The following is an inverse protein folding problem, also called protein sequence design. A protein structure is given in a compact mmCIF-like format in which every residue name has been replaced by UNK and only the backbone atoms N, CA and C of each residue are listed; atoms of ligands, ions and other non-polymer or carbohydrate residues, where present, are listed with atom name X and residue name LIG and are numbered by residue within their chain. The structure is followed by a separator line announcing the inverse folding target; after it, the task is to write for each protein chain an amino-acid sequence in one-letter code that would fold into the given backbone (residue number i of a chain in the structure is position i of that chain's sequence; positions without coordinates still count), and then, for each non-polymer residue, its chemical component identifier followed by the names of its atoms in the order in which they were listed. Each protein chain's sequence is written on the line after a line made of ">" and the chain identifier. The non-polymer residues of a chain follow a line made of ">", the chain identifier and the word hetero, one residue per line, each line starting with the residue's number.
data_IF_371381238482
#
_entry.id   IF_371381238482
#
_cell.length_a   1.000
_cell.length_b   1.000
_cell.length_c   1.000
_cell.angle_alpha   90.00
_cell.angle_beta   90.00
_cell.angle_gamma   90.00
#
_symmetry.space_group_name_H-M   'P 1'
#
loop_
_entity.id
_entity.type
_entity.pdbx_description
1 polymer ?
#
# COMPACT_ATOMS: atom_id res chain seq x y z
N UNK A 1 1.33 25.12 53.39
CA UNK A 1 2.59 24.15 53.74
C UNK A 1 2.89 22.94 53.41
N UNK A 2 3.88 21.90 52.77
CA UNK A 2 3.77 20.80 52.11
C UNK A 2 4.46 19.68 53.75
N UNK A 3 3.95 18.74 53.92
CA UNK A 3 4.62 17.50 54.35
C UNK A 3 5.41 16.82 53.36
N UNK A 4 6.70 16.41 53.10
CA UNK A 4 7.66 15.58 52.44
C UNK A 4 7.32 14.13 52.87
N UNK A 5 7.56 13.22 51.89
CA UNK A 5 7.83 11.84 52.34
C UNK A 5 8.65 11.61 50.93
N UNK A 6 10.23 11.37 51.18
CA UNK A 6 11.10 10.93 50.08
C UNK A 6 11.29 9.59 50.38
N UNK A 7 11.16 8.41 49.31
CA UNK A 7 11.72 7.09 48.97
C UNK A 7 12.58 7.50 48.51
N UNK A 8 13.87 6.70 49.07
CA UNK A 8 15.31 6.48 48.18
C UNK A 8 15.24 4.86 48.68
N UNK A 9 15.56 3.82 47.84
CA UNK A 9 16.00 2.59 47.67
C UNK A 9 16.67 2.73 46.72
N UNK A 10 18.43 2.15 47.14
CA UNK A 10 19.61 1.84 46.30
C UNK A 10 20.04 0.16 46.79
N UNK A 11 20.07 -0.46 45.50
CA UNK A 11 20.40 -1.72 45.97
C UNK A 11 21.32 -2.57 44.54
N UNK A 12 22.51 -2.44 44.37
CA UNK A 12 23.20 -2.96 43.55
C UNK A 12 23.05 -4.63 43.60
N UNK A 13 23.16 -5.33 42.14
CA UNK A 13 23.43 -6.52 42.37
C UNK A 13 24.37 -6.55 40.35
N UNK A 14 25.49 -6.54 40.66
CA UNK A 14 26.38 -7.46 39.80
C UNK A 14 26.81 -8.71 38.95
N UNK A 15 26.61 -8.46 38.04
CA UNK A 15 26.77 -10.13 37.14
C UNK A 15 27.90 -10.30 36.45
N UNK A 16 29.26 -10.51 36.30
CA UNK A 16 30.02 -10.59 35.46
C UNK A 16 29.64 -11.68 33.98
N UNK A 17 29.72 -10.70 33.02
CA UNK A 17 29.95 -11.43 31.42
C UNK A 17 31.72 -11.51 31.30
N UNK A 18 31.89 -13.17 31.25
CA UNK A 18 33.39 -13.30 30.77
C UNK A 18 33.37 -12.91 29.46
N UNK A 19 34.58 -12.48 29.14
CA UNK A 19 34.87 -12.18 27.43
C UNK A 19 36.02 -12.79 27.66
N UNK A 20 35.67 -14.24 26.36
CA UNK A 20 37.12 -14.99 25.96
C UNK A 20 37.53 -14.59 24.55
N UNK A 21 39.28 -13.80 25.30
CA UNK A 21 39.84 -13.80 23.78
C UNK A 21 40.42 -15.28 23.49
N UNK A 22 40.75 -15.28 22.58
CA UNK A 22 42.01 -16.16 21.70
C UNK A 22 42.52 -15.55 20.52
N UNK A 23 43.76 -15.23 21.08
CA UNK A 23 45.00 -14.81 20.60
C UNK A 23 45.36 -15.48 18.91
N UNK A 24 45.87 -14.64 18.11
CA UNK A 24 46.65 -15.04 16.91
C UNK A 24 48.52 -15.94 17.63
N UNK A 25 49.05 -15.99 16.08
CA UNK A 25 49.92 -15.45 15.98
C UNK A 25 50.45 -15.95 14.74
N UNK A 26 51.24 -14.90 14.02
CA UNK A 26 52.23 -14.93 13.25
C UNK A 26 52.34 -15.52 11.96
N UNK A 27 52.21 -15.41 10.43
CA UNK A 27 53.64 -14.63 9.76
C UNK A 27 54.15 -15.70 9.13
N UNK A 28 54.37 -15.76 7.44
CA UNK A 28 55.01 -16.39 6.43
C UNK A 28 54.78 -15.67 5.33
N UNK A 29 54.93 -14.79 4.54
CA UNK A 29 55.93 -14.85 3.73
C UNK A 29 55.87 -14.96 2.02
N UNK A 30 56.06 -13.75 1.30
CA UNK A 30 56.16 -14.12 -0.01
C UNK A 30 56.94 -14.74 -0.67
N UNK A 31 56.13 -15.42 -2.04
CA UNK A 31 57.43 -15.42 -3.09
C UNK A 31 56.11 -16.15 -4.59
N UNK A 32 56.24 -15.10 -5.79
CA UNK A 32 56.76 -14.75 -6.71
C UNK A 32 55.86 -16.12 -7.75
N UNK A 33 55.84 -15.51 -8.87
CA UNK A 33 55.77 -16.15 -10.46
C UNK A 33 55.65 -17.60 -10.88
N UNK A 34 55.44 -17.72 -12.09
CA UNK A 34 55.64 -17.41 -13.31
C UNK A 34 54.52 -18.18 -14.31
N UNK A 35 53.61 -17.07 -15.54
CA UNK A 35 53.25 -17.57 -16.25
C UNK A 35 54.37 -18.44 -17.57
N UNK A 36 53.78 -19.82 -18.20
CA UNK A 36 54.68 -20.18 -19.91
C UNK A 36 53.50 -20.00 -20.16
N UNK A 37 53.48 -20.32 -21.74
CA UNK A 37 52.89 -20.68 -22.51
C UNK A 37 52.55 -22.03 -23.62
N UNK A 38 51.66 -22.01 -24.11
CA UNK A 38 51.02 -22.25 -25.30
C UNK A 38 51.65 -24.03 -25.77
N UNK A 39 51.54 -25.00 -27.12
CA UNK A 39 50.33 -25.16 -27.33
C UNK A 39 50.41 -26.62 -28.27
N UNK A 40 49.19 -27.79 -28.23
CA UNK A 40 48.64 -27.74 -28.85
C UNK A 40 48.11 -29.82 -28.95
N UNK A 41 46.72 -29.93 -30.22
CA UNK A 41 46.55 -30.65 -30.69
C UNK A 41 45.82 -32.41 -30.08
N UNK A 42 44.95 -31.99 -30.66
CA UNK A 42 44.05 -33.55 -31.18
C UNK A 42 44.44 -34.86 -30.56
N UNK A 43 43.53 -35.38 -30.41
CA UNK A 43 43.34 -36.66 -31.24
C UNK A 43 41.68 -37.35 -30.06
N UNK A 44 40.78 -37.54 -31.73
CA UNK A 44 40.14 -38.23 -31.22
C UNK A 44 40.06 -40.21 -30.96
N UNK A 45 39.28 -40.28 -29.46
CA UNK A 45 39.20 -41.81 -30.14
C UNK A 45 37.44 -42.36 -29.60
N UNK A 46 36.69 -42.92 -30.69
CA UNK A 46 36.19 -43.39 -30.33
C UNK A 46 35.54 -44.48 -29.54
N UNK A 47 34.90 -44.54 -28.13
CA UNK A 47 33.96 -45.95 -28.06
C UNK A 47 32.51 -45.57 -28.28
N UNK A 48 32.25 -46.47 -29.15
CA UNK A 48 31.18 -47.07 -29.60
C UNK A 48 30.18 -47.98 -28.03
N UNK A 49 29.32 -48.23 -27.93
CA UNK A 49 28.32 -48.89 -27.06
C UNK A 49 27.44 -48.03 -27.34
N UNK A 50 26.18 -49.12 -27.94
CA UNK A 50 25.03 -49.22 -28.12
C UNK A 50 23.97 -47.80 -27.78
N UNK A 51 23.62 -47.47 -28.69
CA UNK A 51 22.27 -46.86 -28.73
C UNK A 51 21.00 -47.66 -28.57
N UNK A 52 20.57 -47.91 -26.99
CA UNK A 52 19.04 -47.87 -26.36
C UNK A 52 18.58 -47.00 -26.27
N UNK A 53 17.16 -47.68 -27.11
CA UNK A 53 16.09 -45.90 -27.41
C UNK A 53 15.24 -46.36 -26.39
N UNK A 54 15.93 -45.40 -25.70
CA UNK A 54 14.93 -45.17 -24.60
C UNK A 54 14.24 -43.85 -25.07
N UNK A 55 12.81 -43.96 -24.82
CA UNK A 55 12.06 -42.84 -25.16
C UNK A 55 12.45 -42.61 -24.12
N UNK A 56 12.83 -40.89 -23.53
CA UNK A 56 13.08 -40.43 -22.86
C UNK A 56 11.88 -39.11 -22.60
N UNK A 57 10.41 -40.59 -22.02
CA UNK A 57 9.56 -39.81 -21.23
C UNK A 57 9.90 -38.26 -20.28
N UNK A 58 9.69 -36.83 -20.44
CA UNK A 58 10.16 -36.43 -19.94
C UNK A 58 9.61 -36.41 -18.61
N UNK A 59 10.46 -36.33 -17.47
CA UNK A 59 9.90 -36.34 -16.26
C UNK A 59 8.30 -35.18 -16.20
N UNK A 60 7.36 -35.62 -15.22
CA UNK A 60 6.14 -35.32 -14.99
C UNK A 60 6.51 -34.31 -14.25
N UNK A 61 6.23 -32.61 -15.08
CA UNK A 61 6.22 -31.57 -14.53
C UNK A 61 6.14 -31.40 -13.47
N UNK A 62 6.61 -30.24 -12.21
CA UNK A 62 5.68 -30.28 -11.09
C UNK A 62 4.28 -30.01 -10.96
N UNK A 63 3.24 -30.91 -10.34
CA UNK A 63 2.18 -29.91 -10.06
C UNK A 63 1.45 -28.62 -10.84
N UNK A 64 2.62 -27.83 -10.06
CA UNK A 64 2.22 -25.81 -10.37
C UNK A 64 2.03 -25.48 -11.75
N UNK A 65 3.11 -26.21 -12.49
CA UNK A 65 3.21 -25.65 -14.12
C UNK A 65 1.96 -26.53 -14.92
N UNK A 66 1.70 -27.42 -14.62
CA UNK A 66 -0.03 -27.55 -15.39
C UNK A 66 -1.01 -26.50 -15.42
N UNK A 67 -1.28 -26.42 -14.17
CA UNK A 67 -1.99 -25.47 -13.65
C UNK A 67 -2.22 -24.05 -14.20
N UNK A 68 -0.64 -23.29 -14.16
CA UNK A 68 -0.16 -22.41 -14.71
C UNK A 68 -0.45 -22.13 -16.42
N UNK A 69 -0.18 -23.21 -17.25
CA UNK A 69 -0.35 -23.56 -18.53
C UNK A 69 -1.78 -23.12 -18.59
N UNK A 70 -2.65 -23.96 -18.61
CA UNK A 70 -3.71 -23.75 -18.64
C UNK A 70 -4.87 -22.49 -18.67
N UNK A 71 -4.41 -21.85 -17.42
CA UNK A 71 -4.46 -20.68 -16.80
C UNK A 71 -4.30 -19.40 -17.97
N UNK A 72 -2.96 -19.41 -18.36
CA UNK A 72 -2.34 -18.75 -19.42
C UNK A 72 -2.95 -18.77 -20.42
N UNK A 73 -3.34 -20.16 -21.12
CA UNK A 73 -4.38 -20.65 -22.06
C UNK A 73 -5.62 -19.54 -22.23
N UNK A 74 -6.31 -19.35 -20.95
CA UNK A 74 -7.74 -19.03 -20.73
C UNK A 74 -7.48 -17.37 -21.20
N UNK A 75 -6.59 -16.78 -21.20
CA UNK A 75 -5.77 -15.38 -21.39
C UNK A 75 -5.49 -15.36 -22.77
N UNK A 76 -5.29 -16.32 -23.48
CA UNK A 76 -4.40 -16.52 -24.89
C UNK A 76 -2.93 -16.18 -24.98
N UNK A 77 -2.51 -16.60 -23.84
CA UNK A 77 -1.10 -16.89 -24.28
C UNK A 77 -0.93 -18.45 -23.62
N UNK A 78 -0.75 -18.99 -25.22
CA UNK A 78 -0.27 -20.21 -25.55
C UNK A 78 0.92 -20.26 -25.65
N UNK A 79 1.64 -21.41 -24.68
CA UNK A 79 2.59 -21.91 -24.39
C UNK A 79 3.13 -23.64 -25.11
N UNK A 80 3.41 -23.68 -25.34
CA UNK A 80 3.88 -25.57 -25.70
C UNK A 80 4.32 -26.05 -24.37
N UNK A 81 4.97 -27.12 -24.73
CA UNK A 81 5.63 -27.76 -23.93
C UNK A 81 7.18 -27.41 -23.81
N UNK A 82 7.68 -26.52 -25.15
CA UNK A 82 8.98 -25.79 -24.59
C UNK A 82 9.13 -24.90 -24.26
N UNK A 83 8.06 -24.11 -23.15
CA UNK A 83 8.22 -23.14 -22.13
C UNK A 83 8.49 -23.62 -21.00
N UNK A 84 9.94 -23.76 -20.79
CA UNK A 84 10.69 -23.96 -19.66
C UNK A 84 10.61 -22.93 -18.97
N UNK A 85 10.54 -23.31 -17.57
CA UNK A 85 10.32 -22.51 -16.45
C UNK A 85 12.06 -21.88 -16.35
N UNK A 86 12.14 -20.81 -15.86
CA UNK A 86 13.21 -19.79 -15.61
C UNK A 86 14.08 -19.26 -17.34
N UNK A 87 13.06 -18.93 -18.11
CA UNK A 87 13.43 -18.64 -19.70
C UNK A 87 12.22 -17.48 -19.77
N UNK A 88 12.71 -16.67 -20.87
CA UNK A 88 11.80 -15.78 -21.76
C UNK A 88 12.04 -16.27 -22.81
N UNK A 89 10.64 -15.92 -23.04
CA UNK A 89 9.62 -16.20 -24.35
C UNK A 89 9.61 -14.87 -25.15
N UNK A 90 9.56 -15.10 -26.29
CA UNK A 90 8.84 -13.75 -27.48
C UNK A 90 7.93 -14.44 -28.39
N UNK A 91 6.32 -14.10 -27.89
CA UNK A 91 5.82 -14.41 -28.35
C UNK A 91 4.66 -13.20 -28.76
N UNK A 92 3.33 -14.03 -29.81
CA UNK A 92 2.57 -12.78 -30.50
C UNK A 92 1.51 -12.42 -29.14
N UNK A 93 1.32 -11.35 -28.91
CA UNK A 93 0.42 -10.45 -28.06
C UNK A 93 -1.12 -11.11 -28.54
N UNK A 94 -1.52 -12.00 -27.54
CA UNK A 94 -2.77 -11.71 -27.76
C UNK A 94 -3.96 -10.82 -28.22
N UNK A 95 -3.60 -9.49 -27.10
CA UNK A 95 -4.40 -8.48 -27.43
C UNK A 95 -4.35 -7.84 -28.08
N UNK A 96 -3.06 -7.59 -29.02
CA UNK A 96 -2.70 -6.52 -30.13
C UNK A 96 -2.71 -7.64 -31.10
N UNK A 97 -2.06 -9.10 -31.56
CA UNK A 97 -1.62 -9.51 -32.71
C UNK A 97 -0.21 -9.21 -33.29
N UNK A 98 0.33 -8.44 -32.30
CA UNK A 98 1.37 -7.51 -32.97
C UNK A 98 1.27 -6.59 -34.51
N UNK A 99 -0.05 -6.64 -34.37
CA UNK A 99 -0.53 -5.64 -35.48
C UNK A 99 -0.09 -5.64 -37.04
N UNK A 100 -0.08 -4.25 -37.06
CA UNK A 100 0.18 -3.97 -38.44
C UNK A 100 1.47 -4.73 -39.14
N UNK A 101 2.29 -4.70 -38.56
CA UNK A 101 3.77 -5.49 -38.17
C UNK A 101 3.67 -7.28 -38.12
N UNK A 102 2.60 -7.70 -37.84
CA UNK A 102 2.67 -8.78 -37.07
C UNK A 102 4.12 -9.36 -36.36
N UNK A 103 3.90 -8.78 -35.59
CA UNK A 103 5.34 -8.78 -34.31
C UNK A 103 5.00 -9.48 -33.67
N UNK A 104 5.79 -10.85 -32.99
CA UNK A 104 6.24 -11.02 -32.04
C UNK A 104 6.68 -9.82 -31.15
N UNK A 105 5.95 -9.56 -30.59
CA UNK A 105 5.63 -8.44 -29.09
C UNK A 105 5.64 -8.79 -27.39
N UNK A 106 5.17 -10.17 -27.43
CA UNK A 106 5.01 -10.31 -25.96
C UNK A 106 5.93 -10.89 -25.14
N UNK A 107 6.84 -10.82 -24.36
CA UNK A 107 7.78 -11.48 -23.69
C UNK A 107 7.10 -11.94 -22.15
N UNK A 108 7.58 -12.84 -22.16
CA UNK A 108 6.56 -14.22 -20.89
C UNK A 108 7.65 -14.73 -20.22
N UNK A 109 7.74 -14.58 -18.90
CA UNK A 109 9.03 -15.32 -18.23
C UNK A 109 7.49 -16.32 -17.07
N UNK A 110 7.91 -17.05 -17.08
CA UNK A 110 7.48 -18.73 -16.23
C UNK A 110 8.81 -18.45 -15.36
N UNK A 111 8.66 -18.38 -13.81
CA UNK A 111 9.95 -18.16 -12.84
C UNK A 111 10.25 -20.06 -12.33
N UNK A 112 11.17 -20.02 -12.11
CA UNK A 112 11.85 -21.41 -12.14
C UNK A 112 11.27 -22.62 -11.77
N UNK A 113 10.03 -22.06 -10.22
CA UNK A 113 9.47 -22.94 -9.30
C UNK A 113 8.12 -23.24 -9.94
N UNK A 114 7.77 -22.37 -10.92
CA UNK A 114 6.29 -22.57 -11.76
C UNK A 114 5.05 -22.18 -10.56
N UNK A 115 5.72 -21.19 -9.78
CA UNK A 115 4.23 -20.56 -9.18
C UNK A 115 3.52 -19.80 -9.98
N UNK A 116 4.52 -19.02 -10.69
CA UNK A 116 3.30 -17.75 -11.40
C UNK A 116 4.24 -17.28 -12.95
N UNK A 117 3.58 -16.73 -13.80
CA UNK A 117 3.85 -16.22 -15.07
C UNK A 117 3.80 -15.35 -15.16
N UNK A 118 4.63 -13.88 -16.24
CA UNK A 118 4.28 -12.91 -16.03
C UNK A 118 4.79 -12.55 -17.39
N UNK A 119 4.36 -11.60 -18.22
CA UNK A 119 3.82 -10.74 -19.63
C UNK A 119 3.89 -9.53 -19.57
N UNK A 120 4.22 -8.75 -20.61
CA UNK A 120 4.98 -7.91 -21.44
C UNK A 120 4.32 -7.41 -22.79
N UNK A 121 3.81 -6.93 -23.43
CA UNK A 121 3.86 -6.84 -24.36
C UNK A 121 4.65 -5.44 -24.76
N UNK A 122 5.37 -5.28 -25.47
CA UNK A 122 6.63 -4.06 -25.59
C UNK A 122 6.30 -3.47 -26.45
N UNK A 123 4.90 -3.27 -27.53
CA UNK A 123 4.39 -2.83 -28.64
C UNK A 123 3.70 -1.44 -27.42
N UNK A 124 4.30 0.05 -27.49
CA UNK A 124 3.90 0.78 -27.30
C UNK A 124 2.60 1.48 -27.04
N UNK A 125 1.63 0.82 -28.30
CA UNK A 125 0.00 1.39 -28.21
C UNK A 125 -0.95 -0.16 -26.99
N UNK A 126 0.10 -0.64 -27.18
CA UNK A 126 -0.88 -2.01 -26.76
C UNK A 126 -0.56 -2.20 -24.74
N UNK A 127 0.68 -1.86 -24.68
CA UNK A 127 1.14 -2.65 -23.63
C UNK A 127 0.63 -3.24 -22.48
N UNK A 128 -0.26 -4.24 -22.83
CA UNK A 128 -0.70 -5.06 -22.28
C UNK A 128 0.60 -6.04 -21.49
N UNK A 129 0.42 -6.04 -20.20
CA UNK A 129 0.91 -6.99 -18.88
C UNK A 129 0.39 -7.21 -17.73
N UNK A 130 0.93 -8.45 -17.67
CA UNK A 130 0.27 -8.82 -16.23
C UNK A 130 1.06 -9.93 -15.38
N UNK A 131 0.83 -11.02 -14.64
CA UNK A 131 1.43 -11.86 -14.37
C UNK A 131 -0.24 -13.01 -13.83
N UNK A 132 0.22 -13.93 -13.51
CA UNK A 132 -0.69 -14.95 -13.16
C UNK A 132 0.09 -16.22 -12.22
N UNK A 133 -1.16 -16.37 -11.01
CA UNK A 133 -0.37 -17.51 -10.21
C UNK A 133 -1.05 -19.38 -10.23
N UNK A 134 -0.50 -19.83 -10.12
CA UNK A 134 -0.92 -21.36 -9.76
C UNK A 134 -1.62 -21.36 -8.91
N UNK A 135 -1.70 -20.81 -7.84
CA UNK A 135 -2.00 -20.40 -6.54
C UNK A 135 -3.51 -20.03 -6.61
N UNK A 136 -4.75 -19.80 -7.29
CA UNK A 136 -6.05 -19.37 -7.74
C UNK A 136 -5.76 -17.70 -7.36
N UNK A 137 -4.74 -16.95 -7.45
CA UNK A 137 -5.02 -15.62 -7.04
C UNK A 137 -4.73 -14.93 -8.77
N UNK A 138 -6.18 -14.37 -8.77
CA UNK A 138 -6.30 -13.76 -10.19
C UNK A 138 -5.51 -12.48 -10.27
N UNK A 139 -5.09 -12.48 -11.64
CA UNK A 139 -4.25 -11.46 -12.31
C UNK A 139 -5.23 -9.68 -12.85
N UNK A 140 -4.19 -8.84 -12.26
CA UNK A 140 -4.74 -7.56 -13.28
C UNK A 140 -3.34 -6.94 -13.25
N UNK A 141 -3.88 -6.25 -15.24
CA UNK A 141 -3.27 -6.01 -15.81
C UNK A 141 -2.86 -4.18 -14.70
N UNK A 142 -1.46 -3.54 -14.62
CA UNK A 142 -0.29 -3.40 -15.92
C UNK A 142 -0.36 -2.11 -15.98
N UNK A 143 1.10 -1.51 -15.54
CA UNK A 143 2.03 -0.66 -15.74
C UNK A 143 2.25 0.84 -14.85
N UNK A 144 2.68 1.71 -15.05
CA UNK A 144 4.81 1.33 -14.51
C UNK A 144 5.52 3.03 -13.86
N UNK A 145 6.44 2.62 -13.44
CA UNK A 145 7.56 3.32 -13.54
C UNK A 145 8.84 2.73 -12.11
N UNK A 146 9.76 1.89 -12.47
CA UNK A 146 11.02 1.33 -11.94
C UNK A 146 11.75 2.91 -11.94
N UNK A 147 12.06 2.87 -10.20
CA UNK A 147 13.30 3.90 -10.27
C UNK A 147 14.16 2.83 -9.34
N UNK A 148 15.29 2.86 -9.80
CA UNK A 148 16.43 1.56 -8.83
C UNK A 148 16.76 2.76 -7.55
N UNK A 149 16.95 1.40 -6.53
CA UNK A 149 17.52 2.22 -5.40
C UNK A 149 18.29 0.95 -5.14
N UNK A 150 19.99 1.66 -5.52
CA UNK A 150 21.00 0.98 -5.06
C UNK A 150 20.67 1.10 -3.37
N UNK A 151 20.98 0.23 -2.07
CA UNK A 151 20.81 0.18 -0.83
C UNK A 151 20.72 -0.60 -0.43
N UNK A 152 21.52 -1.90 -0.12
CA UNK A 152 21.75 -2.69 0.66
C UNK A 152 21.32 -2.22 2.52
N UNK A 153 20.83 -2.75 2.82
CA UNK A 153 20.46 -3.59 4.32
C UNK A 153 19.62 -4.54 4.61
N UNK A 154 20.04 -5.31 5.58
CA UNK A 154 19.10 -6.31 5.79
C UNK A 154 18.25 -6.10 6.64
N UNK A 155 16.32 -6.08 5.98
CA UNK A 155 15.42 -6.12 6.57
C UNK A 155 14.57 -7.09 5.89
N UNK A 156 14.36 -7.86 7.01
CA UNK A 156 13.28 -9.20 6.75
C UNK A 156 12.12 -8.10 5.76
N UNK A 157 12.23 -8.37 4.97
CA UNK A 157 10.56 -7.65 4.22
C UNK A 157 9.55 -8.12 4.60
N UNK A 158 8.61 -7.53 5.63
CA UNK A 158 6.73 -7.53 5.96
C UNK A 158 6.40 -7.95 4.27
N UNK A 159 5.98 -9.38 4.65
CA UNK A 159 4.82 -10.16 3.46
C UNK A 159 3.37 -9.71 4.54
N UNK A 160 2.83 -8.70 3.31
CA UNK A 160 1.81 -8.40 3.07
C UNK A 160 1.03 -9.77 2.77
N UNK A 161 -0.19 -10.37 3.66
CA UNK A 161 -0.78 -11.38 4.08
C UNK A 161 -2.17 -11.12 4.12
N UNK A 162 -3.22 -12.04 3.86
CA UNK A 162 -4.74 -11.64 4.19
C UNK A 162 -4.45 -11.71 5.58
N UNK A 163 -5.89 -11.20 5.69
CA UNK A 163 -6.41 -11.10 6.85
C UNK A 163 -7.08 -12.20 7.82
N UNK A 164 -6.52 -12.76 9.35
CA UNK A 164 -6.71 -13.90 9.83
C UNK A 164 -8.05 -13.66 10.46
N UNK A 165 -9.18 -14.37 10.81
CA UNK A 165 -10.04 -14.58 11.46
C UNK A 165 -10.03 -13.55 12.53
N UNK A 166 -9.49 -13.40 13.76
CA UNK A 166 -9.23 -12.49 14.95
C UNK A 166 -8.87 -11.20 14.43
N UNK A 167 -8.18 -10.64 13.08
CA UNK A 167 -8.49 -9.36 12.91
C UNK A 167 -9.91 -8.73 12.09
N UNK A 168 -10.54 -9.96 11.23
CA UNK A 168 -11.62 -10.03 10.24
C UNK A 168 -12.68 -9.69 11.98
N UNK A 169 -12.53 -10.59 12.97
CA UNK A 169 -13.39 -10.20 13.90
C UNK A 169 -13.37 -8.40 14.43
N UNK A 170 -12.27 -8.33 14.72
CA UNK A 170 -11.89 -6.83 15.45
C UNK A 170 -12.55 -5.85 14.08
N UNK A 171 -12.57 -5.98 13.28
CA UNK A 171 -13.36 -5.22 12.14
C UNK A 171 -14.74 -5.41 12.53
N UNK A 172 -15.39 -6.55 11.92
CA UNK A 172 -16.44 -6.89 12.35
C UNK A 172 -17.44 -6.40 13.62
N UNK A 173 -16.31 -5.98 14.78
CA UNK A 173 -16.52 -5.44 16.04
C UNK A 173 -17.12 -4.29 15.98
N UNK A 174 -16.11 -3.82 14.85
CA UNK A 174 -16.58 -1.89 14.19
C UNK A 174 -17.14 -1.78 13.31
N UNK A 175 -18.39 -2.74 12.85
CA UNK A 175 -18.89 -2.45 12.11
C UNK A 175 -18.97 -2.42 10.51
N UNK A 176 -17.07 -3.08 10.22
CA UNK A 176 -16.38 -2.87 9.12
C UNK A 176 -16.49 -4.30 8.58
N UNK A 177 -17.37 -4.66 7.13
CA UNK A 177 -17.35 -6.09 6.74
C UNK A 177 -16.06 -6.06 6.14
N UNK A 178 -16.40 -7.92 6.20
CA UNK A 178 -14.90 -8.37 5.15
C UNK A 178 -14.85 -7.81 3.45
N UNK A 179 -16.07 -7.33 2.59
CA UNK A 179 -16.51 -6.99 1.53
C UNK A 179 -15.50 -5.20 1.65
N UNK A 180 -16.08 -4.68 2.81
CA UNK A 180 -14.85 -3.52 2.69
C UNK A 180 -13.60 -2.73 2.48
N UNK A 181 -12.88 -4.22 3.54
CA UNK A 181 -11.61 -4.87 3.59
C UNK A 181 -10.62 -5.08 2.73
N UNK A 182 -11.73 -5.79 1.58
CA UNK A 182 -10.97 -6.63 0.40
C UNK A 182 -11.26 -5.56 -0.29
N UNK A 183 -12.08 -4.69 -0.35
CA UNK A 183 -12.28 -3.81 -1.82
C UNK A 183 -10.86 -2.75 -1.53
N UNK A 184 -10.88 -2.23 -0.37
CA UNK A 184 -9.63 -0.97 0.39
C UNK A 184 -8.62 -1.92 0.43
N UNK A 185 -8.17 -3.45 0.02
CA UNK A 185 -7.03 -4.37 0.42
C UNK A 185 -6.08 -3.86 1.65
N UNK A 186 -7.22 -3.97 2.50
CA UNK A 186 -6.63 -4.50 3.80
C UNK A 186 -5.95 -5.45 4.34
N UNK A 187 -4.97 -5.86 4.58
CA UNK A 187 -4.09 -6.74 4.54
C UNK A 187 -3.09 -7.10 6.30
N UNK A 188 -2.54 -7.66 6.45
CA UNK A 188 -2.01 -8.29 7.21
C UNK A 188 -0.45 -8.27 7.23
N UNK A 189 0.26 -7.82 8.26
CA UNK A 189 1.76 -8.36 8.57
C UNK A 189 2.04 -9.42 9.62
N UNK A 190 2.51 -10.26 9.64
CA UNK A 190 2.66 -10.90 10.35
C UNK A 190 4.09 -10.83 10.87
N UNK A 191 4.79 -10.20 12.47
CA UNK A 191 5.69 -10.20 12.93
C UNK A 191 6.50 -10.91 14.14
N UNK A 192 7.40 -10.95 14.44
CA UNK A 192 8.50 -11.84 15.69
C UNK A 192 7.00 -12.14 16.86
N UNK A 193 6.78 -11.20 16.68
CA UNK A 193 5.60 -11.13 18.24
C UNK A 193 4.16 -11.11 18.19
N UNK A 194 3.91 -10.00 16.91
CA UNK A 194 2.51 -9.83 17.06
C UNK A 194 2.10 -9.41 15.67
N UNK A 195 1.04 -9.69 15.22
CA UNK A 195 0.10 -9.46 14.03
C UNK A 195 -0.17 -7.87 14.47
N UNK A 196 -0.30 -7.61 12.48
CA UNK A 196 -0.40 -5.95 12.30
C UNK A 196 -1.18 -5.96 11.24
N UNK A 197 -2.36 -5.20 11.25
CA UNK A 197 -3.33 -4.39 10.26
C UNK A 197 -2.14 -3.34 9.61
N UNK A 198 -2.54 -3.46 8.41
CA UNK A 198 -1.12 -2.97 7.13
C UNK A 198 -2.55 -2.49 6.57
N UNK A 199 -3.14 -0.94 6.06
CA UNK A 199 -3.61 -0.01 5.61
C UNK A 199 -2.69 0.42 4.42
N UNK A 200 -3.55 -0.46 3.34
CA UNK A 200 -1.95 -0.34 1.83
C UNK A 200 -2.89 0.79 1.20
N UNK A 201 -1.85 1.56 0.90
CA UNK A 201 -1.73 3.11 0.25
C UNK A 201 -1.74 2.56 -1.35
N UNK A 202 -2.86 3.11 -2.23
CA UNK A 202 -2.79 2.69 -3.40
C UNK A 202 -2.46 3.83 -4.57
N UNK A 203 -2.10 3.81 -5.77
CA UNK A 203 -2.21 5.00 -6.46
C UNK A 203 -2.13 3.96 -7.61
N UNK A 204 -3.26 4.15 -8.77
CA UNK A 204 -3.56 3.17 -10.22
C UNK A 204 -3.05 1.98 -9.96
N UNK A 205 -3.83 1.58 -9.13
CA UNK A 205 -3.95 -0.13 -8.29
C UNK A 205 -1.91 -0.30 -7.52
N UNK A 206 -1.63 0.39 -7.98
CA UNK A 206 -0.36 -0.10 -7.24
C UNK A 206 0.27 0.11 -5.85
N UNK A 207 0.39 -0.43 -5.15
CA UNK A 207 1.11 -0.49 -3.78
C UNK A 207 1.93 0.81 -3.42
N UNK A 208 1.58 1.95 -3.15
CA UNK A 208 3.17 3.11 -2.93
C UNK A 208 3.26 3.26 -1.82
N UNK A 209 2.87 2.52 -0.60
CA UNK A 209 2.87 2.95 0.64
C UNK A 209 1.92 1.90 1.94
N UNK A 210 2.31 2.02 2.82
CA UNK A 210 1.48 1.03 3.88
C UNK A 210 1.80 2.00 5.53
N UNK A 211 0.63 2.03 5.76
CA UNK A 211 0.57 1.97 7.79
C UNK A 211 0.35 0.96 7.70
N UNK A 212 0.79 0.69 9.24
CA UNK A 212 0.13 -0.29 9.93
C UNK A 212 0.01 0.10 11.31
N UNK A 213 -1.01 -1.04 11.82
CA UNK A 213 -1.69 -0.71 13.11
C UNK A 213 -1.45 -2.05 13.81
N UNK A 214 -1.52 -1.58 15.55
CA UNK A 214 -1.91 -2.95 15.95
C UNK A 214 -2.96 -3.06 16.69
N UNK A 215 -3.84 -3.78 17.43
CA UNK A 215 -5.42 -3.78 17.76
C UNK A 215 -4.78 -2.70 19.02
N UNK A 216 -3.89 -2.89 19.75
CA UNK A 216 -3.67 -1.38 20.97
C UNK A 216 -3.36 -0.56 20.70
N UNK A 217 -3.67 -0.25 19.19
CA UNK A 217 -3.64 1.58 18.68
C UNK A 217 -1.95 1.97 18.58
N UNK A 218 -0.82 0.99 18.21
CA UNK A 218 0.40 1.64 18.12
C UNK A 218 0.28 1.53 16.69
N UNK A 219 0.53 2.65 16.15
CA UNK A 219 1.04 2.94 14.53
C UNK A 219 2.41 3.07 13.82
N UNK A 220 2.76 2.61 13.23
CA UNK A 220 3.99 3.14 12.70
C UNK A 220 4.17 2.73 10.78
N UNK A 221 4.60 3.75 10.37
CA UNK A 221 5.03 3.63 8.32
C UNK A 221 6.38 3.19 8.31
N UNK A 222 6.54 2.74 6.86
CA UNK A 222 7.44 2.85 6.53
C UNK A 222 8.20 4.12 5.85
N UNK A 223 9.69 4.58 6.69
CA UNK A 223 10.52 5.49 6.40
C UNK A 223 10.59 5.77 5.34
N UNK A 224 10.58 7.44 5.07
CA UNK A 224 11.40 7.59 3.29
C UNK A 224 9.93 7.79 2.15
N UNK A 225 8.74 7.10 3.12
CA UNK A 225 7.71 6.84 2.10
C UNK A 225 7.13 8.13 1.42
N UNK A 226 6.82 8.64 0.19
CA UNK A 226 5.99 10.01 0.47
C UNK A 226 4.37 9.83 0.95
N UNK A 227 3.78 10.96 1.66
CA UNK A 227 2.66 11.09 1.79
C UNK A 227 1.39 10.95 0.60
N UNK A 228 0.92 9.51 1.01
CA UNK A 228 0.08 9.28 -0.12
C UNK A 228 -1.54 9.67 1.08
N UNK A 229 -2.95 9.69 -0.23
CA UNK A 229 -4.08 9.86 0.35
C UNK A 229 -4.43 8.58 0.23
N UNK A 230 -5.08 7.75 1.90
CA UNK A 230 -5.97 6.62 1.25
C UNK A 230 -7.08 6.61 1.18
N UNK A 231 -7.52 5.83 0.04
CA UNK A 231 -8.55 5.73 -1.42
C UNK A 231 -8.15 6.90 -2.48
N UNK A 232 -6.97 7.14 -2.88
CA UNK A 232 -6.80 8.11 -3.79
C UNK A 232 -7.65 7.44 -5.06
N UNK A 233 -7.33 6.15 -5.40
CA UNK A 233 -8.02 5.30 -6.70
C UNK A 233 -9.81 5.66 -6.64
N UNK A 234 -10.21 5.76 -5.86
CA UNK A 234 -11.79 6.41 -5.64
C UNK A 234 -12.12 7.56 -6.01
N UNK A 235 -11.54 8.68 -6.23
CA UNK A 235 -11.97 9.87 -6.45
C UNK A 235 -11.49 10.18 -7.81
N UNK A 236 -11.30 9.13 -8.58
CA UNK A 236 -11.00 8.93 -10.20
C UNK A 236 -12.42 9.66 -10.63
N UNK A 237 -12.55 11.25 -11.38
CA UNK A 237 -14.18 11.62 -11.72
C UNK A 237 -15.23 11.95 -10.75
N UNK A 238 -14.84 11.96 -9.40
CA UNK A 238 -16.13 12.50 -8.52
C UNK A 238 -16.53 13.43 -8.47
N UNK A 239 -17.65 13.66 -8.73
CA UNK A 239 -18.02 15.01 -8.39
C UNK A 239 -18.36 16.04 -6.86
N UNK A 240 -18.04 14.89 -6.27
CA UNK A 240 -18.08 15.32 -4.51
C UNK A 240 -17.06 14.06 -3.90
N UNK A 241 -16.31 14.63 -3.02
CA UNK A 241 -15.23 14.05 -2.31
C UNK A 241 -15.36 14.39 -0.79
N UNK A 242 -14.92 13.19 -0.36
CA UNK A 242 -15.48 12.80 1.20
C UNK A 242 -13.70 12.96 2.05
N UNK A 243 -13.34 13.83 2.94
CA UNK A 243 -12.06 13.62 3.31
C UNK A 243 -12.79 13.51 5.01
N UNK A 244 -11.80 12.72 5.75
CA UNK A 244 -11.53 12.13 6.74
C UNK A 244 -10.23 12.11 7.34
N UNK A 245 -10.10 11.79 8.37
CA UNK A 245 -8.82 11.81 9.05
C UNK A 245 -8.09 10.02 9.19
N UNK A 246 -8.59 9.24 9.59
CA UNK A 246 -8.43 8.10 9.60
C UNK A 246 -8.45 6.92 8.77
N UNK A 247 -7.91 6.22 8.48
CA UNK A 247 -7.95 4.65 7.80
C UNK A 247 -9.64 4.24 7.93
N UNK A 248 -9.61 3.82 9.19
CA UNK A 248 -10.50 3.59 9.97
C UNK A 248 -11.99 4.28 9.14
N UNK A 249 -11.73 5.80 9.78
CA UNK A 249 -13.15 6.58 9.08
C UNK A 249 -13.44 6.19 7.53
N UNK A 250 -12.54 5.86 7.40
CA UNK A 250 -12.61 6.02 5.48
C UNK A 250 -13.87 4.58 5.21
N UNK A 251 -12.99 3.47 6.18
CA UNK A 251 -13.77 1.90 5.96
C UNK A 251 -15.58 2.44 6.19
N UNK A 252 -15.26 3.57 7.45
CA UNK A 252 -16.67 3.37 8.27
C UNK A 252 -17.55 3.72 7.25
N UNK A 253 -17.15 5.24 6.67
CA UNK A 253 -17.68 6.00 5.42
C UNK A 253 -18.55 5.05 4.15
N UNK A 254 -17.37 3.92 3.83
CA UNK A 254 -18.02 3.39 2.95
C UNK A 254 -18.74 2.84 2.91
N UNK A 255 -19.32 1.73 4.39
CA UNK A 255 -19.93 1.19 4.90
C UNK A 255 -21.53 1.92 4.84
N UNK A 256 -21.87 2.90 4.97
CA UNK A 256 -22.55 4.30 5.00
C UNK A 256 -23.06 4.15 3.42
N UNK A 257 -22.20 3.37 2.89
CA UNK A 257 -22.55 3.83 1.41
C UNK A 257 -21.88 4.92 0.25
N UNK A 258 -20.88 5.50 0.94
CA UNK A 258 -19.71 6.18 -0.05
C UNK A 258 -18.82 6.09 -0.47
N UNK A 259 -18.76 5.59 -1.90
CA UNK A 259 -17.13 5.12 -2.32
C UNK A 259 -16.11 5.90 -2.28
N UNK A 260 -16.84 7.35 -2.59
CA UNK A 260 -15.86 8.58 -2.52
C UNK A 260 -15.10 9.14 -1.63
N UNK A 261 -14.61 8.60 -0.87
CA UNK A 261 -13.88 8.83 0.36
C UNK A 261 -12.54 8.85 0.70
N UNK A 262 -11.67 9.47 1.08
CA UNK A 262 -10.33 9.37 1.34
C UNK A 262 -9.71 9.81 2.76
N UNK A 263 -8.22 9.15 3.24
CA UNK A 263 -8.25 9.35 4.52
C UNK A 263 -7.01 10.84 4.12
N UNK A 264 -6.88 11.47 5.21
CA UNK A 264 -5.36 12.23 4.99
C UNK A 264 -4.10 11.27 5.54
N UNK A 265 -2.87 11.66 4.98
CA UNK A 265 -1.21 10.62 5.95
C UNK A 265 -1.41 11.49 7.34
N UNK A 266 -1.21 10.61 8.17
CA UNK A 266 -0.76 11.04 9.13
C UNK A 266 -1.21 11.52 10.83
N UNK A 267 -2.63 11.78 10.68
CA UNK A 267 -3.55 12.31 11.48
C UNK A 267 -3.80 13.72 11.52
N UNK A 268 -4.12 14.55 11.80
CA UNK A 268 -4.35 15.98 11.98
C UNK A 268 -2.42 16.71 11.65
N UNK A 269 -1.81 16.63 10.58
CA UNK A 269 -0.81 17.15 10.47
C UNK A 269 -0.71 18.76 11.06
N UNK A 270 0.42 18.68 11.98
CA UNK A 270 0.82 20.60 12.75
C UNK A 270 0.60 21.37 10.95
N UNK A 271 0.60 21.16 10.04
CA UNK A 271 1.42 21.53 8.51
C UNK A 271 0.72 21.19 7.49
N UNK A 272 -0.59 20.14 7.17
CA UNK A 272 -0.37 20.02 5.70
C UNK A 272 0.37 20.38 4.55
N UNK A 273 1.12 19.27 3.95
CA UNK A 273 1.99 19.41 2.79
C UNK A 273 1.25 19.97 1.43
N UNK A 274 1.76 21.03 1.00
CA UNK A 274 0.60 21.24 -0.50
C UNK A 274 1.14 20.11 -1.38
N UNK A 275 2.32 19.49 -1.47
CA UNK A 275 2.22 18.38 -2.21
C UNK A 275 1.79 17.21 -1.95
N UNK A 276 0.48 16.78 -1.06
CA UNK A 276 0.11 15.87 -0.47
C UNK A 276 -1.34 15.54 -1.05
N UNK A 277 -2.14 16.71 -1.68
CA UNK A 277 -3.51 16.51 -2.32
C UNK A 277 -3.34 16.80 -3.63
N UNK A 278 -3.51 15.94 -4.52
CA UNK A 278 -3.07 16.08 -5.99
C UNK A 278 -4.08 17.06 -6.44
N UNK A 279 -4.16 17.75 -7.43
CA UNK A 279 -5.27 18.29 -8.25
C UNK A 279 -6.65 17.85 -7.97
N UNK A 280 -7.55 18.08 -6.97
CA UNK A 280 -8.68 18.05 -6.74
C UNK A 280 -9.87 19.25 -7.46
N UNK A 281 -9.13 19.74 -8.04
CA UNK A 281 -9.70 20.87 -8.78
C UNK A 281 -11.25 20.57 -9.40
N UNK A 282 -11.09 19.57 -9.63
CA UNK A 282 -12.13 19.33 -10.53
C UNK A 282 -13.56 19.13 -9.46
N UNK A 283 -13.39 18.90 -8.37
CA UNK A 283 -14.05 18.65 -7.39
C UNK A 283 -15.24 19.72 -7.35
N UNK A 284 -16.46 19.78 -7.30
CA UNK A 284 -17.12 20.78 -6.79
C UNK A 284 -18.08 21.10 -5.89
N UNK A 285 -18.47 19.74 -5.05
CA UNK A 285 -18.45 19.41 -3.51
C UNK A 285 -17.16 18.66 -2.23
N UNK A 286 -16.55 19.21 -1.48
CA UNK A 286 -15.97 18.68 -0.27
C UNK A 286 -16.31 18.50 0.85
N UNK A 287 -17.14 17.51 1.27
CA UNK A 287 -17.39 17.54 2.70
C UNK A 287 -16.26 17.09 3.41
N UNK A 288 -15.75 17.51 4.48
CA UNK A 288 -14.75 17.61 5.29
C UNK A 288 -15.43 16.98 6.86
N UNK A 289 -14.94 15.88 6.62
CA UNK A 289 -15.65 14.63 8.04
C UNK A 289 -14.42 14.33 8.93
N UNK A 290 -13.62 15.18 9.60
CA UNK A 290 -12.86 15.23 9.95
C UNK A 290 -12.95 15.15 11.77
N UNK A 291 -12.37 14.49 12.88
CA UNK A 291 -12.53 14.37 14.20
C UNK A 291 -13.50 15.47 14.78
N UNK A 292 -14.11 14.95 15.98
CA UNK A 292 -14.54 16.08 16.63
C UNK A 292 -13.99 16.97 17.71
N UNK A 293 -12.61 17.06 17.43
CA UNK A 293 -11.46 17.43 18.69
C UNK A 293 -10.87 18.20 17.91
N UNK A 294 -10.09 19.22 18.74
CA UNK A 294 -8.93 20.44 18.33
C UNK A 294 -8.48 20.07 17.33
N UNK A 295 -7.39 18.93 17.21
CA UNK A 295 -6.97 18.78 16.21
C UNK A 295 -7.92 18.41 14.82
N UNK A 296 -8.83 18.11 15.00
CA UNK A 296 -9.31 17.45 13.85
C UNK A 296 -10.49 19.01 13.29
N UNK A 297 -10.56 19.68 13.91
CA UNK A 297 -10.98 21.36 13.50
C UNK A 297 -10.13 22.38 12.94
N UNK A 298 -8.75 21.78 13.64
CA UNK A 298 -7.21 22.78 12.82
C UNK A 298 -7.43 21.96 11.34
N UNK A 299 -7.72 20.63 11.22
CA UNK A 299 -7.33 19.94 10.11
C UNK A 299 -8.13 20.43 9.51
N UNK A 300 -9.46 20.39 9.75
CA UNK A 300 -11.01 21.27 8.36
C UNK A 300 -10.37 22.47 8.06
N UNK A 301 -9.79 23.33 9.16
CA UNK A 301 -10.12 24.88 8.75
C UNK A 301 -8.54 24.77 7.52
N UNK A 302 -7.64 24.12 7.55
CA UNK A 302 -6.68 24.02 6.92
C UNK A 302 -6.97 23.59 5.67
N UNK A 303 -7.36 22.57 5.57
CA UNK A 303 -8.21 22.05 4.39
C UNK A 303 -8.86 22.72 3.81
N UNK A 304 -9.92 23.06 4.38
CA UNK A 304 -10.99 23.87 3.95
C UNK A 304 -10.04 25.28 2.84
N UNK A 305 -9.38 26.11 3.96
CA UNK A 305 -8.27 26.84 3.14
C UNK A 305 -7.99 26.39 2.33
N UNK A 306 -7.16 25.58 1.93
CA UNK A 306 -6.44 24.79 0.68
C UNK A 306 -7.26 24.86 -0.17
N UNK A 307 -8.18 24.16 -0.43
CA UNK A 307 -8.78 23.35 -1.11
C UNK A 307 -10.21 24.77 -1.85
N UNK A 308 -10.35 25.65 -0.79
CA UNK A 308 -11.73 26.56 -1.06
C UNK A 308 -12.85 26.87 -0.42
N UNK A 309 -13.13 27.65 1.16
CA UNK A 309 -14.34 27.45 1.16
C UNK A 309 -15.34 27.22 1.02
N UNK A 310 -15.21 28.11 -0.39
CA UNK A 310 -16.91 28.20 -0.80
C UNK A 310 -17.00 26.49 -1.37
N UNK A 311 -16.57 25.83 -1.58
CA UNK A 311 -16.42 24.87 -1.98
C UNK A 311 -16.48 23.75 -0.93
N UNK A 312 -16.57 23.73 0.27
CA UNK A 312 -16.45 23.03 1.12
C UNK A 312 -17.58 23.03 2.63
N UNK A 313 -18.32 21.70 2.99
CA UNK A 313 -18.67 21.39 3.69
C UNK A 313 -18.24 20.66 4.97
N UNK A 314 -18.59 21.27 6.18
CA UNK A 314 -18.31 20.46 7.89
C UNK A 314 -19.42 19.43 8.02
N UNK A 315 -19.12 17.74 8.25
CA UNK A 315 -20.07 16.95 8.71
C UNK A 315 -20.12 17.60 10.50
N UNK A 316 -21.27 17.70 11.06
CA UNK A 316 -21.60 17.87 12.31
C UNK A 316 -21.64 16.97 13.29
N UNK A 317 -20.72 16.14 13.59
CA UNK A 317 -21.53 14.75 13.83
C UNK A 317 -22.31 14.35 15.08
N UNK A 318 -23.36 13.21 15.17
CA UNK A 318 -24.18 14.03 16.13
C UNK A 318 -23.99 13.46 17.76
N UNK A 319 -24.71 13.60 18.42
CA UNK A 319 -24.71 14.13 20.00
C UNK A 319 -24.62 12.28 20.68
N UNK A 320 -23.89 11.65 20.90
CA UNK A 320 -24.04 10.61 21.88
C UNK A 320 -25.03 10.93 23.04
N UNK A 321 -24.80 11.75 23.81
CA UNK A 321 -25.60 12.65 24.65
C UNK A 321 -25.85 13.71 24.61
N UNK A 322 -26.91 14.38 25.62
CA UNK A 322 -26.73 16.15 25.86
C UNK A 322 -25.81 17.19 25.09
N UNK A 323 -24.45 16.98 25.73
CA UNK A 323 -23.20 17.64 25.60
C UNK A 323 -22.40 16.77 24.37
N UNK A 324 -22.11 15.72 24.29
CA UNK A 324 -21.10 15.61 23.31
C UNK A 324 -21.59 14.30 22.83
N UNK A 325 -20.85 14.84 21.42
CA UNK A 325 -21.00 14.55 20.20
C UNK A 325 -19.96 13.41 20.02
N UNK A 326 -20.31 12.40 19.43
CA UNK A 326 -19.69 11.59 18.49
C UNK A 326 -17.90 12.19 18.05
N UNK A 327 -16.87 11.52 17.90
CA UNK A 327 -15.38 11.82 17.95
C UNK A 327 -15.39 11.68 15.85
N UNK A 328 -15.30 10.65 15.54
CA UNK A 328 -15.60 10.48 14.01
C UNK A 328 -16.16 9.22 13.38
N UNK A 329 -16.37 9.11 12.11
CA UNK A 329 -17.26 8.02 11.73
C UNK A 329 -17.93 7.13 12.31
N UNK A 330 -16.43 6.31 12.42
CA UNK A 330 -16.24 4.78 13.12
C UNK A 330 -17.07 4.91 14.61
N UNK A 331 -17.06 5.79 15.28
CA UNK A 331 -18.28 5.83 16.57
C UNK A 331 -18.94 5.95 16.08
N UNK A 332 -19.79 6.80 14.81
CA UNK A 332 -20.91 7.11 14.67
C UNK A 332 -21.28 5.70 14.30
N UNK A 333 -20.73 4.98 13.51
CA UNK A 333 -21.03 3.76 12.64
C UNK A 333 -21.46 2.27 13.79
N UNK A 334 -20.77 2.30 15.11
CA UNK A 334 -20.60 1.69 15.95
C UNK A 334 -21.68 1.62 16.40
N UNK A 335 -22.35 2.69 17.06
CA UNK A 335 -23.30 2.76 18.02
C UNK A 335 -24.49 3.24 17.35
N UNK A 336 -24.44 4.30 16.49
CA UNK A 336 -25.77 4.44 15.61
C UNK A 336 -26.47 3.68 14.03
N UNK A 337 -25.29 2.94 13.69
CA UNK A 337 -25.54 2.58 12.01
C UNK A 337 -25.21 3.07 10.92
N UNK A 338 -25.40 2.52 9.85
CA UNK A 338 -25.03 2.73 8.64
C UNK A 338 -25.81 4.28 8.17
N UNK A 339 -27.30 4.03 8.55
CA UNK A 339 -28.43 5.41 8.30
C UNK A 339 -27.80 6.45 9.06
N UNK A 340 -27.67 6.37 10.05
CA UNK A 340 -27.39 7.56 10.79
C UNK A 340 -26.21 8.04 10.36
N UNK A 341 -25.18 7.06 10.19
CA UNK A 341 -23.30 8.00 9.50
C UNK A 341 -23.81 8.70 7.89
N UNK A 342 -24.54 7.75 7.44
CA UNK A 342 -25.04 8.57 6.30
C UNK A 342 -26.08 9.68 6.51
N UNK A 343 -26.95 9.59 7.04
CA UNK A 343 -27.46 11.12 7.55
C UNK A 343 -27.00 12.23 7.89
N UNK A 344 -25.71 12.18 9.25
CA UNK A 344 -24.73 13.11 9.18
C UNK A 344 -23.79 13.37 7.64
N UNK A 345 -23.50 12.86 7.47
CA UNK A 345 -22.84 13.10 6.12
C UNK A 345 -23.39 13.70 4.93
N UNK A 346 -24.69 13.71 5.04
CA UNK A 346 -25.36 14.17 3.94
C UNK A 346 -26.09 15.82 4.62
N UNK A 347 -25.78 15.97 5.75
CA UNK A 347 -26.63 17.03 6.50
C UNK A 347 -25.29 17.62 6.72
N UNK A 348 -24.31 17.72 6.21
CA UNK A 348 -23.40 18.07 6.64
C UNK A 348 -23.44 20.12 5.74
N UNK A 349 -22.89 20.79 6.79
CA UNK A 349 -23.11 22.07 7.18
C UNK A 349 -22.15 23.20 5.99
N UNK A 350 -22.60 24.11 5.14
CA UNK A 350 -21.73 24.66 4.88
C UNK A 350 -20.42 25.32 5.35
N UNK A 351 -19.18 25.20 4.78
CA UNK A 351 -18.10 25.65 5.64
C UNK A 351 -18.29 27.23 5.79
N UNK A 352 -18.69 27.75 6.64
CA UNK A 352 -19.28 29.58 6.38
C UNK A 352 -17.46 30.51 6.46
N UNK A 353 -17.74 31.04 5.66
CA UNK A 353 -16.94 32.49 5.67
C UNK A 353 -17.47 33.29 6.93
N UNK A 354 -16.01 33.09 7.82
CA UNK A 354 -16.37 34.59 8.73
C UNK A 354 -15.75 35.45 7.94
N UNK A 355 -16.74 36.17 7.83
CA UNK A 355 -16.53 37.86 7.47
C UNK A 355 -16.61 38.14 8.33
N UNK A 356 -14.92 38.78 8.89
CA UNK A 356 -14.94 39.49 9.70
C UNK A 356 -15.05 41.15 9.19
N UNK A 357 -16.46 41.21 9.75
CA UNK A 357 -16.83 42.88 9.33
C UNK A 357 -16.43 43.43 9.98
N UNK A 358 -15.04 43.92 10.16
CA UNK A 358 -15.14 44.67 10.58
C UNK A 358 -15.87 46.24 10.48
N UNK A 359 -17.15 46.31 11.69
CA UNK A 359 -17.42 47.92 11.26
C UNK A 359 -16.47 48.85 11.79
N UNK A 360 -15.89 49.53 10.91
CA UNK A 360 -15.47 50.86 11.60
C UNK A 360 -16.81 51.78 12.06
N UNK A 361 -17.35 52.10 13.22
CA UNK A 361 -17.98 53.00 13.47
C UNK A 361 -17.62 54.17 12.87
N UNK A 362 -17.56 55.03 12.30
CA UNK A 362 -17.25 56.26 11.79
C UNK A 362 -18.40 56.68 11.89
N UNK A 363 -18.72 57.03 13.83
CA UNK A 363 -19.75 58.08 13.49
C UNK A 363 -19.28 59.47 14.14
N UNK A 364 -19.43 60.43 12.92
CA UNK A 364 -19.81 61.94 13.54
C UNK A 364 -18.51 62.88 13.09
N UNK A 365 -18.90 63.13 12.39
CA UNK A 365 -17.90 64.79 12.55
C UNK A 365 -18.82 65.68 10.88
N UNK A 366 -20.18 66.36 11.13
CA UNK A 366 -20.80 66.74 10.49
C UNK A 366 -21.57 67.93 11.42
N UNK A 367 -20.70 68.85 11.48
CA UNK A 367 -20.91 69.70 12.61
C UNK A 367 -22.45 70.93 11.40
N UNK A 368 -23.52 71.06 12.31
CA UNK A 368 -24.47 71.81 11.62
C UNK A 368 -24.19 73.05 11.57
N UNK A 369 -24.78 73.59 10.71
CA UNK A 369 -24.80 75.59 10.51
C UNK A 369 -26.09 76.02 10.81
#
# INVERSE_FOLDING_TARGET
>A
MPINSTFTFNSNFNFNFKFIHRSSPSSLSLNNFSISSSPSRFLLRFCTTRLSSALSHAPPLPPPVKVLREKMDLIGIVCDEHCIPGKYYCLFCPKCKGGRLMERSLSLHVIPTGDFAMWRCFRFECGWAGRIFADGRLAFNGFSKTEKMVGRSSKESLVLEPLCDELISYFSMRMISQETLERNVVMQVVGRQQVAIAFTYRQNGQLVGCKYRTMDKRFWQEKGTAKFLYGIDDINDADELIIVEGEMDKLSVEEAGFLNCISVPGGAPSKVSTDTIPPIEKVSRIILATDSDVPGQALAEELARRLGKHRCWRVDWPYKDGFNRFKDANEVLVHLGPDALKNAIQDAKFYQLSISISIQKEEGLFQEH
#
